data_IF_414005203312
#
_entry.id   IF_414005203312
#
_cell.length_a   1.000
_cell.length_b   1.000
_cell.length_c   1.000
_cell.angle_alpha   90.00
_cell.angle_beta   90.00
_cell.angle_gamma   90.00
#
_symmetry.space_group_name_H-M   'P 1'
#
loop_
_entity.id
_entity.type
_entity.pdbx_description
1 polymer ?
#
# COMPACT_ATOMS: atom_id res chain seq x y z
N UNK A 1 0.64 -17.16 -8.01
CA UNK A 1 0.11 -17.63 -6.19
C UNK A 1 0.89 -16.35 -5.40
N UNK A 2 0.15 -16.09 -4.37
CA UNK A 2 0.33 -14.77 -3.83
C UNK A 2 2.04 -15.55 -2.50
N UNK A 3 2.94 -14.23 -2.52
CA UNK A 3 4.34 -15.26 -1.66
C UNK A 3 4.40 -15.11 -0.38
N UNK A 4 4.42 -15.99 0.34
CA UNK A 4 4.34 -16.47 1.92
C UNK A 4 5.46 -15.38 2.34
N UNK A 5 4.93 -14.56 3.40
CA UNK A 5 5.79 -13.94 4.07
C UNK A 5 6.42 -14.57 5.38
N UNK A 6 7.33 -14.76 6.29
CA UNK A 6 7.86 -14.84 7.28
C UNK A 6 7.82 -14.13 8.35
N UNK A 7 6.85 -14.32 9.12
CA UNK A 7 6.54 -13.10 10.12
C UNK A 7 6.90 -13.30 11.08
N UNK A 8 8.16 -12.54 11.38
CA UNK A 8 8.84 -12.26 12.95
C UNK A 8 8.29 -10.68 12.78
N UNK A 9 8.53 -10.40 14.42
CA UNK A 9 8.05 -8.80 15.07
C UNK A 9 9.35 -8.01 14.76
N UNK A 10 9.61 -8.01 13.77
CA UNK A 10 10.60 -6.62 13.44
C UNK A 10 9.34 -5.49 12.87
N UNK A 11 9.17 -4.41 13.97
CA UNK A 11 8.73 -3.55 13.71
C UNK A 11 9.00 -2.77 12.07
N UNK A 12 8.72 -2.45 11.01
CA UNK A 12 9.51 -1.82 9.97
C UNK A 12 9.93 -0.43 10.63
N UNK A 13 11.26 -0.71 11.19
CA UNK A 13 12.70 0.46 11.20
C UNK A 13 12.70 1.03 9.69
N UNK A 14 11.66 1.62 9.15
CA UNK A 14 11.80 2.10 8.00
C UNK A 14 12.81 4.27 8.40
N UNK A 15 14.37 3.77 8.30
CA UNK A 15 14.92 4.66 8.09
C UNK A 15 15.84 4.60 6.87
N UNK A 16 16.12 5.47 6.01
CA UNK A 16 16.80 5.10 5.32
C UNK A 16 18.32 4.69 5.15
N UNK A 17 19.31 3.73 4.49
CA UNK A 17 20.23 3.22 4.75
C UNK A 17 21.20 4.87 4.61
N UNK A 18 21.51 4.77 5.42
CA UNK A 18 23.30 5.37 5.49
C UNK A 18 23.85 6.58 5.96
N UNK A 19 22.20 7.37 6.70
CA UNK A 19 23.49 8.89 7.05
C UNK A 19 22.70 8.83 9.38
N UNK A 20 23.36 9.21 9.75
CA UNK A 20 23.17 9.39 11.43
C UNK A 20 22.55 11.00 11.17
N UNK A 21 22.25 11.28 12.83
CA UNK A 21 21.31 12.67 12.36
C UNK A 21 22.08 13.62 12.67
N UNK A 22 21.75 15.27 11.94
CA UNK A 22 21.91 16.49 12.23
C UNK A 22 21.43 17.28 11.63
N UNK A 23 20.40 17.78 12.85
CA UNK A 23 19.70 19.66 13.09
C UNK A 23 19.42 20.18 11.66
N UNK A 24 17.97 20.54 11.79
CA UNK A 24 17.27 21.71 12.02
C UNK A 24 17.96 22.88 10.79
N UNK A 25 16.79 22.62 9.72
CA UNK A 25 16.41 24.74 9.36
C UNK A 25 15.24 24.56 8.74
N UNK A 26 14.31 25.14 8.88
CA UNK A 26 13.28 25.82 8.08
C UNK A 26 13.42 25.92 6.82
N UNK A 27 12.10 25.34 5.97
CA UNK A 27 11.94 25.24 4.55
C UNK A 27 10.37 25.53 4.33
N UNK A 28 9.48 26.66 3.84
CA UNK A 28 8.48 26.94 3.84
C UNK A 28 7.68 26.20 2.87
N UNK A 29 6.18 25.23 3.20
CA UNK A 29 5.85 24.45 2.48
C UNK A 29 4.59 25.40 1.66
N UNK A 30 5.00 26.20 0.74
CA UNK A 30 3.08 26.84 0.07
C UNK A 30 2.19 25.94 0.08
N UNK A 31 0.96 25.69 0.20
CA UNK A 31 -0.16 25.16 0.36
C UNK A 31 -0.53 25.15 -1.32
N UNK A 32 0.25 24.79 -1.95
CA UNK A 32 -0.44 24.45 -3.42
C UNK A 32 -1.87 22.82 -3.44
N UNK A 33 -2.85 23.72 -3.32
CA UNK A 33 -3.47 22.80 -3.52
C UNK A 33 -3.25 21.64 -4.44
N UNK A 34 -3.34 20.95 -4.23
CA UNK A 34 -2.78 19.33 -5.55
C UNK A 34 -4.07 18.46 -6.27
N UNK A 35 -4.73 19.56 -7.14
CA UNK A 35 -6.05 19.11 -8.19
C UNK A 35 -6.14 17.41 -7.90
N UNK A 36 -6.72 16.93 -7.20
CA UNK A 36 -7.18 15.51 -7.19
C UNK A 36 -6.73 14.67 -9.02
N UNK A 37 -6.01 14.35 -9.36
CA UNK A 37 -5.74 13.95 -10.52
C UNK A 37 -6.40 12.84 -10.34
N UNK A 38 -7.32 12.16 -11.25
CA UNK A 38 -8.39 10.60 -10.76
C UNK A 38 -7.57 9.57 -11.00
N UNK A 39 -7.11 9.44 -10.04
CA UNK A 39 -5.91 7.74 -10.08
C UNK A 39 -6.80 6.72 -10.80
N UNK A 40 -7.76 6.66 -10.86
CA UNK A 40 -8.94 5.38 -10.97
C UNK A 40 -9.74 5.73 -12.17
N UNK A 41 -9.64 5.54 -13.72
CA UNK A 41 -10.22 5.47 -14.74
C UNK A 41 -10.88 4.46 -15.73
N UNK A 42 -12.32 4.33 -15.50
CA UNK A 42 -13.18 3.38 -16.41
C UNK A 42 -12.44 2.91 -17.69
N UNK A 43 -12.38 1.85 -17.94
CA UNK A 43 -12.08 1.67 -19.27
C UNK A 43 -10.18 1.33 -19.52
N UNK A 44 -9.64 2.12 -18.58
CA UNK A 44 -8.11 2.07 -18.48
C UNK A 44 -7.37 0.74 -17.26
N UNK A 45 -6.35 0.74 -17.90
CA UNK A 45 -5.54 -0.80 -16.62
C UNK A 45 -5.66 -0.07 -15.47
N UNK A 46 -6.23 -1.20 -14.93
CA UNK A 46 -6.31 -0.44 -13.39
C UNK A 46 -4.66 -0.39 -13.11
N UNK A 47 -4.63 0.26 -11.80
CA UNK A 47 -3.18 0.58 -11.18
C UNK A 47 -2.64 -1.03 -10.53
N UNK A 48 -1.77 -0.98 -10.62
CA UNK A 48 -0.54 -2.34 -9.96
C UNK A 48 -0.68 -1.85 -8.41
N UNK A 49 -1.11 -2.95 -8.06
CA UNK A 49 -0.29 -2.73 -6.59
C UNK A 49 -0.03 -3.71 -6.03
N UNK A 50 1.12 -3.52 -4.57
CA UNK A 50 1.24 -4.94 -3.94
C UNK A 50 0.94 -4.49 -2.33
N UNK A 51 0.56 -5.01 -2.30
CA UNK A 51 0.11 -5.20 -0.26
C UNK A 51 -0.03 -6.29 0.61
N UNK A 52 0.28 -6.28 1.82
CA UNK A 52 0.43 -7.45 2.39
C UNK A 52 -1.15 -7.94 2.90
N UNK A 53 -1.55 -8.79 3.01
CA UNK A 53 -3.33 -9.96 3.09
C UNK A 53 -2.68 -10.65 3.79
N UNK A 54 -4.00 -11.21 4.58
CA UNK A 54 -3.96 -12.67 5.30
C UNK A 54 -4.74 -13.22 4.36
N UNK A 55 -4.26 -14.30 4.04
CA UNK A 55 -5.02 -15.73 3.10
C UNK A 55 -4.95 -17.26 4.18
N UNK A 56 -5.63 -18.03 3.52
CA UNK A 56 -5.97 -18.89 4.39
C UNK A 56 -5.20 -19.36 5.51
N UNK A 57 -5.00 -18.56 6.62
CA UNK A 57 -4.26 -18.98 7.97
C UNK A 57 -2.79 -18.47 7.38
N UNK A 58 -2.74 -17.51 6.61
CA UNK A 58 -1.05 -16.99 6.27
C UNK A 58 -1.10 -15.56 5.96
N UNK A 59 0.09 -14.95 6.55
CA UNK A 59 0.52 -13.89 5.81
C UNK A 59 1.46 -14.06 4.58
N UNK A 60 0.72 -13.04 3.34
CA UNK A 60 1.01 -13.56 2.11
C UNK A 60 1.14 -12.28 1.57
N UNK A 61 2.17 -11.66 0.40
CA UNK A 61 2.21 -10.15 -0.30
C UNK A 61 1.49 -10.84 -1.56
N UNK A 62 -0.26 -9.76 -1.78
CA UNK A 62 -0.71 -10.11 -3.18
C UNK A 62 -0.38 -8.64 -3.76
N UNK A 63 -0.04 -9.54 -5.43
CA UNK A 63 -0.15 -8.12 -6.47
C UNK A 63 -1.05 -8.44 -7.36
N UNK A 64 -1.66 -7.41 -7.98
CA UNK A 64 -2.51 -7.08 -8.56
C UNK A 64 -1.76 -8.08 -9.85
N UNK A 65 -1.11 -7.62 -10.59
CA UNK A 65 -0.89 -8.27 -11.80
C UNK A 65 -0.96 -9.61 -11.79
N UNK A 66 -0.29 -10.12 -11.06
CA UNK A 66 -0.93 -12.01 -10.66
C UNK A 66 -2.00 -12.54 -10.61
N UNK A 67 -3.44 -11.57 -11.03
CA UNK A 67 -4.09 -12.43 -11.50
C UNK A 67 -4.66 -11.43 -13.01
N UNK A 68 -3.58 -11.66 -13.93
CA UNK A 68 -4.12 -11.09 -15.41
C UNK A 68 -4.30 -11.89 -15.69
N UNK A 69 -5.46 -12.01 -16.74
CA UNK A 69 -6.22 -12.92 -17.42
C UNK A 69 -7.72 -13.50 -16.10
N UNK A 70 -7.95 -13.60 -15.57
CA UNK A 70 -8.54 -13.61 -14.45
C UNK A 70 -10.00 -12.53 -14.11
N UNK A 71 -10.87 -12.54 -14.17
CA UNK A 71 -11.85 -11.35 -12.97
C UNK A 71 -11.53 -11.00 -12.02
N UNK A 72 -11.23 -10.07 -11.55
CA UNK A 72 -11.21 -9.74 -9.92
C UNK A 72 -11.83 -8.59 -9.67
N UNK A 73 -12.69 -8.54 -8.55
CA UNK A 73 -13.32 -8.12 -7.85
C UNK A 73 -12.69 -7.46 -6.67
N UNK A 74 -12.61 -5.85 -6.83
CA UNK A 74 -11.68 -5.47 -5.33
C UNK A 74 -12.51 -4.40 -4.36
N UNK A 75 -12.85 -4.93 -3.21
CA UNK A 75 -13.74 -4.19 -2.54
C UNK A 75 -12.99 -3.58 -1.66
N UNK A 76 -12.79 -2.12 -1.27
CA UNK A 76 -12.71 -1.73 -0.17
C UNK A 76 -13.88 -1.03 0.96
N UNK A 77 -13.50 -1.34 2.22
CA UNK A 77 -14.60 -1.37 3.29
C UNK A 77 -13.87 -0.39 4.23
N UNK A 78 -14.94 0.35 5.18
CA UNK A 78 -14.21 1.48 6.06
C UNK A 78 -13.31 1.00 7.08
N UNK A 79 -13.68 -0.51 7.67
CA UNK A 79 -12.60 -0.75 8.79
C UNK A 79 -13.13 -2.30 9.32
N UNK A 80 -12.46 -2.61 10.14
CA UNK A 80 -12.77 -4.01 10.91
C UNK A 80 -13.78 -3.58 12.23
N UNK A 81 -14.15 -4.37 12.33
CA UNK A 81 -14.77 -4.76 13.91
C UNK A 81 -15.89 -3.42 14.41
N UNK A 82 -16.35 -2.59 13.01
CA UNK A 82 -16.76 -1.49 13.52
C UNK A 82 -18.65 -1.70 13.86
N UNK A 83 -19.58 -0.96 13.86
CA UNK A 83 -20.94 -1.32 14.12
C UNK A 83 -21.67 -1.79 12.93
N UNK A 84 -22.81 -2.69 13.35
CA UNK A 84 -23.60 -2.67 12.34
C UNK A 84 -25.31 -1.78 12.62
#
# INVERSE_FOLDING_TARGET
>A
MPEELKVGCARPTGGPVGEEPLKKESDEVSTKEKEVKSMIMVGRKAPDFIAPAYYKGKFVNVKLSDYLGKWVLLCFYPGDFTFV
#
